data_IF_721347976919
#
_entry.id   IF_721347976919
#
_cell.length_a   1.000
_cell.length_b   1.000
_cell.length_c   1.000
_cell.angle_alpha   90.00
_cell.angle_beta   90.00
_cell.angle_gamma   90.00
#
_symmetry.space_group_name_H-M   'P 1'
#
loop_
_entity.id
_entity.type
_entity.pdbx_description
1 polymer ?
#
# COMPACT_ATOMS: atom_id res chain seq x y z
N UNK A 1 -3.17 5.14 24.93
CA UNK A 1 -2.68 4.02 23.75
C UNK A 1 -2.13 3.20 23.68
N UNK A 2 -2.49 1.97 23.68
CA UNK A 2 -1.24 1.05 23.94
C UNK A 2 -0.03 0.95 22.84
N UNK A 3 1.16 0.85 23.32
CA UNK A 3 2.18 0.76 22.50
C UNK A 3 1.89 -0.62 21.38
N UNK A 4 1.51 -1.52 21.89
CA UNK A 4 1.53 -2.80 20.62
C UNK A 4 0.17 -3.48 21.35
N UNK A 5 -0.37 -4.27 19.95
CA UNK A 5 -1.48 -5.72 20.20
C UNK A 5 -1.12 -6.43 21.42
N UNK A 6 -0.17 -6.49 21.43
CA UNK A 6 0.31 -7.99 22.96
C UNK A 6 -0.67 -6.70 23.98
N UNK A 7 -0.19 -5.33 24.63
CA UNK A 7 -0.63 -4.58 25.75
C UNK A 7 -2.25 -4.62 25.78
N UNK A 8 -2.87 -3.93 24.26
CA UNK A 8 -4.57 -4.75 24.31
C UNK A 8 -4.99 -5.63 24.41
N UNK A 9 -4.54 -6.69 24.00
CA UNK A 9 -4.59 -8.59 24.48
C UNK A 9 -4.80 -8.49 25.77
N UNK A 10 -3.76 -7.91 26.52
CA UNK A 10 -3.08 -8.12 27.81
C UNK A 10 -4.60 -7.27 28.86
N UNK A 11 -4.55 -6.27 28.36
CA UNK A 11 -5.80 -5.96 29.36
C UNK A 11 -7.14 -5.52 29.33
N UNK A 12 -7.67 -6.27 27.85
CA UNK A 12 -9.10 -6.95 27.20
C UNK A 12 -9.48 -8.24 27.86
N UNK A 13 -8.42 -9.46 27.85
CA UNK A 13 -8.23 -10.49 28.38
C UNK A 13 -7.57 -11.24 28.78
N UNK A 14 -6.67 -10.42 29.06
CA UNK A 14 -5.16 -11.12 30.76
C UNK A 14 -4.36 -11.67 29.91
N UNK A 15 -4.23 -11.95 28.73
CA UNK A 15 -3.54 -12.54 27.99
C UNK A 15 -2.58 -12.00 27.04
N UNK A 16 -1.05 -12.33 27.71
CA UNK A 16 -0.13 -11.84 26.65
C UNK A 16 0.65 -12.72 25.63
N UNK A 17 0.76 -11.74 24.27
CA UNK A 17 1.06 -12.64 23.22
C UNK A 17 2.00 -11.22 22.93
N UNK A 18 3.19 -11.89 22.92
CA UNK A 18 4.41 -10.60 22.19
C UNK A 18 4.28 -10.44 20.82
N UNK A 19 3.15 -9.69 20.02
CA UNK A 19 3.36 -9.28 19.40
C UNK A 19 4.12 -8.14 18.64
N UNK A 20 4.39 -8.01 17.24
CA UNK A 20 6.16 -6.99 16.72
C UNK A 20 5.03 -6.25 16.29
N UNK A 21 3.45 -5.77 16.31
CA UNK A 21 2.80 -5.22 15.85
C UNK A 21 2.28 -3.78 17.04
N UNK A 22 2.57 -2.59 16.44
CA UNK A 22 2.51 -1.36 16.89
C UNK A 22 0.92 -1.29 16.99
N UNK A 23 0.16 -0.45 17.86
CA UNK A 23 -1.16 -0.58 17.75
C UNK A 23 -1.43 0.64 16.99
N UNK A 24 -0.44 1.63 16.32
CA UNK A 24 -0.71 2.78 15.97
C UNK A 24 -1.02 2.55 14.45
N UNK A 25 0.20 1.55 13.46
CA UNK A 25 0.18 1.04 12.32
C UNK A 25 -1.09 0.68 12.62
N UNK A 26 -1.41 -0.64 13.20
CA UNK A 26 -2.69 -1.36 13.38
C UNK A 26 -3.57 -0.77 13.01
N UNK A 27 -4.22 0.40 13.91
CA UNK A 27 -5.26 1.08 13.68
C UNK A 27 -5.02 2.07 12.40
N UNK A 28 -4.54 2.66 12.30
CA UNK A 28 -4.33 3.24 10.63
C UNK A 28 -4.51 1.84 9.71
N UNK A 29 -3.92 0.66 9.62
CA UNK A 29 -4.18 0.06 8.61
C UNK A 29 -5.73 0.08 8.50
N UNK A 30 -6.62 -0.68 9.66
CA UNK A 30 -7.52 -0.83 9.89
C UNK A 30 -8.89 0.38 9.42
N UNK A 31 -8.06 1.45 9.12
CA UNK A 31 -9.07 3.20 9.02
C UNK A 31 -8.79 2.50 7.27
N UNK A 32 -7.66 2.06 6.58
CA UNK A 32 -7.52 2.43 5.50
C UNK A 32 -8.63 1.40 4.82
N UNK A 33 -8.45 0.34 5.75
CA UNK A 33 -9.51 -0.24 5.14
C UNK A 33 -10.96 -0.13 5.33
N UNK A 34 -11.25 0.19 6.07
CA UNK A 34 -12.69 0.52 6.36
C UNK A 34 -13.07 1.92 5.73
N UNK A 35 -12.07 2.40 5.06
CA UNK A 35 -12.26 3.71 4.40
C UNK A 35 -12.41 3.12 2.35
N UNK A 36 -11.75 2.75 2.34
CA UNK A 36 -11.20 1.43 1.33
C UNK A 36 -12.88 0.59 1.37
N UNK A 37 -13.27 -0.12 2.08
CA UNK A 37 -14.71 -1.00 2.11
C UNK A 37 -15.83 0.70 1.87
N UNK A 38 -15.81 1.66 2.38
CA UNK A 38 -16.55 2.40 2.69
C UNK A 38 -17.11 2.89 1.15
N UNK A 39 -15.51 3.70 0.63
CA UNK A 39 -15.65 3.81 -0.89
C UNK A 39 -16.07 2.86 -1.48
N UNK A 40 -15.62 1.70 -1.65
CA UNK A 40 -16.50 0.80 -2.66
C UNK A 40 -17.69 0.71 -2.82
N UNK A 41 -18.31 0.50 -1.53
CA UNK A 41 -19.90 0.67 -1.71
C UNK A 41 -20.59 2.01 -2.16
N UNK A 42 -19.79 2.93 -1.98
CA UNK A 42 -20.11 4.60 -2.57
C UNK A 42 -20.00 4.45 -4.06
N UNK A 43 -18.26 3.92 -4.52
CA UNK A 43 -19.05 3.90 -5.93
C UNK A 43 -19.65 2.98 -6.54
N UNK A 44 -20.35 1.83 -5.86
CA UNK A 44 -21.31 1.00 -6.47
C UNK A 44 -22.50 1.76 -6.40
N UNK A 45 -22.41 2.15 -5.38
CA UNK A 45 -24.32 2.98 -5.25
C UNK A 45 -24.09 4.32 -6.40
N UNK A 46 -23.33 4.94 -6.41
CA UNK A 46 -23.05 6.19 -7.60
C UNK A 46 -23.11 5.90 -8.74
N UNK A 47 -21.98 4.45 -9.03
CA UNK A 47 -22.78 3.70 -10.67
C UNK A 47 -24.31 3.28 -10.80
N UNK A 48 -24.97 2.63 -9.52
CA UNK A 48 -26.11 2.59 -9.78
C UNK A 48 -27.10 3.78 -9.87
N UNK A 49 -26.49 4.44 -9.37
CA UNK A 49 -27.70 6.22 -9.37
C UNK A 49 -27.00 6.98 -10.66
N UNK A 50 -25.89 6.51 -11.66
CA UNK A 50 -25.66 7.09 -13.09
C UNK A 50 -24.48 8.32 -12.49
N UNK A 51 -24.56 8.51 -11.51
CA UNK A 51 -23.16 9.71 -11.39
C UNK A 51 -22.00 9.28 -11.66
N UNK A 52 -21.65 8.02 -11.72
CA UNK A 52 -20.32 8.00 -12.38
C UNK A 52 -20.94 6.43 -13.34
N UNK A 53 -19.90 6.07 -13.98
CA UNK A 53 -19.88 5.53 -15.27
C UNK A 53 -18.48 4.40 -15.81
N UNK A 54 -18.88 3.19 -15.88
CA UNK A 54 -17.75 2.42 -16.33
C UNK A 54 -16.87 2.63 -17.52
N UNK A 55 -15.74 2.86 -17.58
CA UNK A 55 -15.11 2.93 -19.01
C UNK A 55 -14.28 1.44 -19.30
N UNK A 56 -14.74 1.72 -20.83
CA UNK A 56 -14.53 1.08 -21.34
C UNK A 56 -12.94 0.49 -21.77
N UNK A 57 -12.69 -0.21 -21.10
CA UNK A 57 -10.43 0.23 -21.62
C UNK A 57 -10.22 -1.04 -22.80
N UNK A 58 -9.03 -1.04 -23.26
CA UNK A 58 -8.56 -2.00 -23.62
C UNK A 58 -7.53 -3.00 -23.52
N UNK A 59 -7.87 -4.08 -23.03
CA UNK A 59 -6.75 -4.85 -22.37
C UNK A 59 -6.09 -5.96 -22.96
N UNK A 60 -4.55 -6.10 -22.96
CA UNK A 60 -4.70 -7.07 -23.56
C UNK A 60 -3.83 -8.81 -22.86
N UNK A 61 -5.12 -9.48 -23.52
CA UNK A 61 -5.12 -10.89 -22.48
C UNK A 61 -3.99 -11.89 -23.33
N UNK A 62 -3.58 -12.42 -22.64
CA UNK A 62 -2.83 -13.79 -23.29
C UNK A 62 -1.46 -13.14 -23.35
N UNK A 63 -0.80 -12.31 -23.12
CA UNK A 63 0.79 -12.09 -23.55
C UNK A 63 1.78 -12.91 -23.17
N UNK A 64 2.67 -13.44 -23.10
CA UNK A 64 3.81 -14.31 -22.52
C UNK A 64 4.40 -13.60 -21.61
N UNK A 65 4.86 -14.05 -20.14
CA UNK A 65 5.54 -13.40 -19.00
C UNK A 65 6.57 -12.83 -19.59
N UNK A 66 6.91 -10.99 -18.95
CA UNK A 66 7.84 -10.49 -19.57
C UNK A 66 9.62 -10.92 -18.59
N UNK A 67 10.25 -11.12 -18.93
CA UNK A 67 11.47 -10.70 -17.84
C UNK A 67 11.11 -10.26 -16.71
N UNK A 68 10.63 -8.45 -16.73
CA UNK A 68 10.61 -7.76 -16.49
C UNK A 68 9.35 -8.31 -15.17
N UNK A 69 8.67 -8.89 -15.68
CA UNK A 69 7.48 -9.39 -14.61
C UNK A 69 7.60 -10.17 -13.43
N UNK A 70 8.48 -11.12 -13.82
CA UNK A 70 9.52 -12.33 -13.72
C UNK A 70 10.12 -12.07 -12.69
N UNK A 71 11.34 -11.25 -12.89
CA UNK A 71 12.69 -10.32 -12.22
C UNK A 71 11.83 -9.69 -10.86
N UNK A 72 10.71 -8.56 -11.13
CA UNK A 72 9.98 -8.14 -10.21
C UNK A 72 9.23 -8.81 -9.00
N UNK A 73 9.05 -10.04 -9.48
CA UNK A 73 8.42 -11.20 -8.31
C UNK A 73 9.21 -11.77 -7.92
N UNK A 74 10.55 -12.48 -8.58
CA UNK A 74 11.53 -12.52 -8.05
C UNK A 74 11.74 -12.00 -6.59
N UNK A 75 12.14 -10.44 -7.20
CA UNK A 75 12.97 -9.21 -5.98
C UNK A 75 11.95 -9.16 -4.89
N UNK A 76 10.38 -9.18 -5.20
CA UNK A 76 9.24 -9.08 -3.75
C UNK A 76 9.85 -9.98 -3.13
N UNK A 77 9.61 -11.19 -3.66
CA UNK A 77 10.10 -12.86 -3.07
C UNK A 77 11.06 -12.80 -2.01
N UNK A 78 12.22 -12.12 -2.65
CA UNK A 78 13.31 -11.79 -2.05
C UNK A 78 13.45 -11.58 -0.79
N UNK A 79 13.64 -9.96 -1.02
CA UNK A 79 12.99 -8.83 0.35
C UNK A 79 12.11 -9.48 1.53
N UNK A 80 10.97 -10.17 0.95
CA UNK A 80 9.94 -11.10 1.83
C UNK A 80 10.74 -11.81 2.62
N UNK A 81 11.25 -13.03 1.93
CA UNK A 81 11.94 -14.19 2.48
C UNK A 81 13.34 -13.69 3.34
N UNK A 82 14.06 -12.58 2.83
CA UNK A 82 15.42 -12.17 3.35
C UNK A 82 14.84 -11.32 4.75
N UNK A 83 14.17 -10.55 4.79
CA UNK A 83 13.66 -10.19 5.90
C UNK A 83 12.54 -10.72 6.93
N UNK A 84 11.68 -11.78 6.41
CA UNK A 84 10.58 -12.12 7.41
C UNK A 84 10.88 -13.32 7.73
N UNK A 85 11.86 -13.79 7.21
CA UNK A 85 12.24 -15.17 7.70
C UNK A 85 13.85 -14.57 8.79
N UNK A 86 14.63 -13.90 8.70
CA UNK A 86 15.46 -13.43 9.69
C UNK A 86 14.35 -12.79 10.99
N UNK A 87 13.64 -12.14 10.81
CA UNK A 87 12.72 -11.37 11.76
C UNK A 87 11.93 -12.80 12.16
N UNK A 88 11.81 -13.71 11.76
CA UNK A 88 10.75 -15.04 12.70
C UNK A 88 12.19 -15.35 13.51
N UNK A 89 13.39 -15.74 12.90
CA UNK A 89 14.62 -16.46 13.92
C UNK A 89 15.39 -15.65 14.78
N UNK A 90 15.19 -14.35 14.40
CA UNK A 90 15.45 -13.40 15.75
C UNK A 90 14.23 -12.92 16.71
N UNK A 91 13.00 -13.58 16.83
CA UNK A 91 11.68 -13.08 16.74
C UNK A 91 12.08 -11.89 18.26
N UNK A 92 12.60 -12.54 19.47
CA UNK A 92 13.11 -11.82 20.74
C UNK A 92 13.79 -10.18 20.38
N UNK A 93 14.46 -9.94 19.27
CA UNK A 93 14.76 -8.83 19.02
C UNK A 93 14.00 -7.90 17.91
N UNK A 94 13.39 -8.90 16.95
CA UNK A 94 12.24 -8.21 16.27
C UNK A 94 10.59 -7.49 16.75
N UNK A 95 10.26 -8.50 17.97
CA UNK A 95 9.82 -8.00 18.88
C UNK A 95 10.08 -6.82 19.70
N UNK A 96 10.94 -6.70 20.02
CA UNK A 96 11.79 -5.48 21.25
C UNK A 96 11.67 -4.00 20.27
N UNK A 97 12.23 -4.19 18.71
CA UNK A 97 12.91 -3.15 17.77
C UNK A 97 12.49 -3.91 16.89
N UNK A 98 11.15 -3.59 16.40
CA UNK A 98 10.38 -4.04 14.88
C UNK A 98 11.25 -3.32 13.64
N UNK A 99 11.13 -1.73 13.72
CA UNK A 99 11.95 -0.92 13.13
C UNK A 99 13.14 -1.27 12.61
N UNK A 100 14.32 -1.44 13.78
CA UNK A 100 15.36 -1.47 13.62
C UNK A 100 15.31 -2.80 13.00
N UNK A 101 14.94 -4.19 13.53
CA UNK A 101 14.89 -5.70 12.27
C UNK A 101 14.53 -5.16 10.75
N UNK A 102 13.40 -4.18 10.70
CA UNK A 102 12.74 -4.13 9.14
C UNK A 102 13.53 -3.63 8.14
N UNK A 103 14.46 -2.44 8.82
CA UNK A 103 15.19 -1.20 8.13
C UNK A 103 16.80 -2.03 8.27
N UNK A 104 17.09 -2.69 8.97
CA UNK A 104 18.60 -3.28 9.19
C UNK A 104 19.07 -3.68 7.88
N UNK A 105 20.26 -3.95 7.26
CA UNK A 105 20.94 -4.25 6.21
C UNK A 105 20.82 -5.67 6.65
N UNK A 106 20.50 -6.20 7.31
CA UNK A 106 20.67 -7.70 8.02
C UNK A 106 19.33 -8.83 7.56
N UNK A 107 19.75 -9.91 6.93
CA UNK A 107 18.70 -10.82 6.58
C UNK A 107 19.20 -11.88 6.18
N UNK A 108 18.37 -12.74 5.89
CA UNK A 108 18.63 -14.75 5.97
C UNK A 108 18.28 -14.32 4.17
N UNK A 109 19.74 -14.69 3.54
CA UNK A 109 19.99 -14.57 2.03
C UNK A 109 19.20 -15.94 1.31
N UNK A 110 19.67 -17.21 1.66
CA UNK A 110 19.36 -18.38 1.38
C UNK A 110 17.72 -18.53 1.24
N UNK A 111 16.90 -17.88 2.71
CA UNK A 111 15.52 -18.12 2.70
C UNK A 111 14.82 -17.03 1.47
N UNK A 112 15.65 -15.60 0.96
CA UNK A 112 15.07 -14.27 0.38
C UNK A 112 15.41 -15.47 -1.13
N UNK A 113 16.51 -16.22 -1.57
CA UNK A 113 16.98 -16.67 -2.67
C UNK A 113 15.97 -18.01 -3.43
N UNK A 114 15.31 -18.67 -1.65
CA UNK A 114 14.34 -19.42 -2.37
C UNK A 114 12.54 -19.02 -2.39
N UNK A 115 12.46 -18.32 -1.34
CA UNK A 115 11.42 -17.37 -1.75
C UNK A 115 11.33 -16.65 -3.18
N UNK A 116 12.26 -15.53 -2.76
CA UNK A 116 11.97 -15.48 -4.60
C UNK A 116 11.89 -16.00 -5.96
N UNK A 117 12.47 -17.52 -6.04
CA UNK A 117 12.19 -18.49 -6.74
C UNK A 117 11.08 -19.14 -6.50
N UNK A 118 10.77 -19.00 -5.71
CA UNK A 118 9.08 -19.46 -5.64
C UNK A 118 8.10 -18.54 -6.41
N UNK A 119 8.17 -17.04 -5.74
CA UNK A 119 7.72 -16.09 -6.21
C UNK A 119 7.65 -15.84 -7.80
N UNK A 120 8.59 -15.89 -8.40
CA UNK A 120 8.77 -16.28 -9.79
C UNK A 120 8.89 -17.52 -10.69
N UNK A 121 8.80 -18.55 -10.09
CA UNK A 121 8.02 -20.03 -10.22
C UNK A 121 6.32 -19.74 -10.41
N UNK A 122 6.17 -19.05 -9.11
CA UNK A 122 4.33 -18.71 -9.39
C UNK A 122 3.69 -18.12 -10.27
N UNK A 123 4.60 -16.84 -10.18
CA UNK A 123 4.29 -15.75 -12.01
C UNK A 123 4.33 -16.22 -12.84
N UNK A 124 5.16 -17.08 -13.17
CA UNK A 124 5.54 -17.57 -14.25
C UNK A 124 3.93 -19.29 -14.35
N UNK A 125 3.76 -19.68 -14.01
CA UNK A 125 2.83 -20.72 -13.69
C UNK A 125 1.17 -20.01 -13.85
N UNK A 126 1.21 -18.94 -13.20
CA UNK A 126 -0.26 -17.99 -13.38
C UNK A 126 -0.28 -17.50 -14.46
N UNK A 127 0.87 -16.46 -15.14
CA UNK A 127 0.95 -16.06 -16.59
C UNK A 127 0.78 -17.00 -17.54
N UNK A 128 1.31 -18.49 -17.49
CA UNK A 128 1.51 -19.39 -18.55
C UNK A 128 0.07 -19.93 -18.38
N UNK A 129 -0.78 -20.06 -17.17
CA UNK A 129 -2.24 -20.75 -17.57
C UNK A 129 -2.97 -19.70 -18.08
N UNK A 130 -3.00 -18.35 -18.09
CA UNK A 130 -3.60 -17.21 -19.00
C UNK A 130 -3.09 -17.15 -20.54
N UNK A 131 -1.75 -17.95 -20.63
CA UNK A 131 -1.28 -17.51 -22.01
C UNK A 131 -1.96 -17.59 -23.38
N UNK A 132 -2.45 -16.75 -24.06
CA UNK A 132 -2.98 -17.66 -25.19
C UNK A 132 -2.20 -17.34 -26.34
N UNK A 133 -2.58 -18.27 -27.65
CA UNK A 133 -2.22 -18.93 -29.15
C UNK A 133 -1.63 -17.51 -29.75
N UNK A 134 -2.53 -16.47 -29.20
CA UNK A 134 -2.66 -15.19 -29.77
C UNK A 134 -2.83 -13.86 -28.75
N UNK A 135 -1.93 -13.35 -28.35
CA UNK A 135 -2.30 -11.87 -27.66
C UNK A 135 -3.67 -11.42 -28.11
N UNK A 136 -4.65 -11.04 -27.41
CA UNK A 136 -5.75 -10.46 -28.22
C UNK A 136 -6.24 -9.10 -26.99
N UNK A 137 -6.43 -8.10 -27.85
CA UNK A 137 -6.74 -6.58 -27.37
C UNK A 137 -8.80 -7.03 -27.51
N UNK A 138 -8.62 -7.33 -26.12
CA UNK A 138 -10.31 -7.44 -25.60
C UNK A 138 -10.92 -6.07 -24.65
N UNK A 139 -11.78 -5.87 -25.62
CA UNK A 139 -12.90 -4.65 -24.75
C UNK A 139 -13.43 -4.85 -23.13
N UNK A 140 -12.59 -4.54 -21.95
CA UNK A 140 -13.45 -4.75 -20.99
C UNK A 140 -13.58 -3.53 -20.30
N UNK A 141 -15.34 -4.00 -19.67
CA UNK A 141 -15.68 -2.84 -18.73
C UNK A 141 -14.84 -2.75 -17.33
N UNK A 142 -14.37 -1.55 -16.92
CA UNK A 142 -13.67 -1.00 -16.04
C UNK A 142 -14.84 -0.12 -15.00
N UNK A 143 -14.71 -0.99 -13.90
CA UNK A 143 -16.09 -0.42 -12.80
C UNK A 143 -15.52 0.85 -12.14
N UNK A 144 -16.14 1.80 -11.44
CA UNK A 144 -15.03 2.68 -10.59
C UNK A 144 -14.97 2.05 -9.16
N UNK A 145 -15.90 1.17 -8.91
CA UNK A 145 -15.70 0.39 -7.49
C UNK A 145 -13.98 -0.96 -7.76
N UNK A 146 -13.83 -0.88 -8.71
CA UNK A 146 -12.18 -1.51 -8.99
C UNK A 146 -11.32 -0.72 -8.90
N UNK A 147 -11.34 0.55 -8.95
CA UNK A 147 -10.53 1.38 -8.71
C UNK A 147 -9.93 1.86 -7.40
N UNK A 148 -10.86 1.52 -6.45
CA UNK A 148 -10.55 1.65 -5.08
C UNK A 148 -8.95 1.38 -4.53
N UNK A 149 -8.82 0.25 -4.86
CA UNK A 149 -7.39 -0.16 -4.69
C UNK A 149 -6.42 0.84 -4.81
N UNK A 150 -6.40 1.36 -6.55
CA UNK A 150 -5.44 2.44 -7.04
C UNK A 150 -6.03 3.77 -6.30
N UNK A 151 -6.90 4.03 -6.61
CA UNK A 151 -7.35 5.50 -5.10
C UNK A 151 -6.61 5.27 -3.99
N UNK A 152 -7.20 4.21 -3.11
CA UNK A 152 -6.23 4.10 -1.68
C UNK A 152 -4.71 4.36 -1.80
N UNK A 153 -4.12 3.79 -2.64
CA UNK A 153 -2.66 3.72 -3.32
C UNK A 153 -2.29 5.44 -3.57
N UNK A 154 -2.95 5.54 -4.32
CA UNK A 154 -2.66 7.30 -4.51
C UNK A 154 -2.54 8.16 -3.42
N UNK A 155 -3.76 8.26 -2.69
CA UNK A 155 -3.77 8.67 -1.38
C UNK A 155 -2.92 8.22 -0.23
N UNK A 156 -2.45 7.15 0.02
CA UNK A 156 -1.43 6.75 0.91
C UNK A 156 0.16 7.39 0.37
N UNK A 157 0.60 7.44 -1.07
CA UNK A 157 1.76 7.84 -1.62
C UNK A 157 1.76 9.13 -1.23
N UNK A 158 0.38 10.06 -2.07
CA UNK A 158 0.51 11.23 -2.34
C UNK A 158 0.53 12.22 -0.67
N UNK A 159 -0.19 11.39 0.38
CA UNK A 159 -0.06 11.71 1.75
C UNK A 159 1.05 11.64 2.63
N UNK A 160 1.46 10.70 2.20
CA UNK A 160 3.36 10.58 2.66
C UNK A 160 3.95 11.68 2.33
N UNK A 161 4.10 11.62 1.03
CA UNK A 161 4.81 12.67 0.40
C UNK A 161 4.67 14.11 0.98
N UNK A 162 3.33 14.50 0.75
CA UNK A 162 2.84 15.67 1.06
C UNK A 162 3.12 16.05 2.54
N UNK A 163 3.08 15.02 3.58
CA UNK A 163 2.91 15.30 4.83
C UNK A 163 5.03 15.59 4.86
N UNK A 164 5.56 14.97 4.32
CA UNK A 164 7.21 15.22 4.65
C UNK A 164 7.78 16.21 3.65
N UNK A 165 6.69 16.68 2.47
CA UNK A 165 7.54 17.89 1.65
C UNK A 165 6.96 19.18 2.57
N UNK A 166 5.80 19.20 3.24
CA UNK A 166 5.19 20.51 4.46
C UNK A 166 5.97 20.19 5.81
N UNK A 167 6.66 19.15 6.15
CA UNK A 167 7.21 19.33 7.33
C UNK A 167 8.46 19.82 6.75
N UNK A 168 9.24 19.81 5.65
CA UNK A 168 10.71 20.52 5.18
C UNK A 168 10.37 21.88 5.28
N UNK A 169 9.12 22.21 4.75
CA UNK A 169 8.70 23.69 4.53
C UNK A 169 8.57 24.58 5.78
N UNK A 170 7.85 23.40 7.06
CA UNK A 170 7.82 24.12 8.32
C UNK A 170 8.63 24.28 9.16
N UNK A 171 9.74 23.66 8.92
CA UNK A 171 10.90 23.20 9.74
C UNK A 171 12.54 22.93 8.61
N UNK A 172 12.37 24.29 8.02
CA UNK A 172 13.91 24.59 6.73
C UNK A 172 14.84 24.74 7.63
N UNK A 173 15.14 25.03 8.90
CA UNK A 173 16.34 24.63 9.91
C UNK A 173 16.92 23.31 10.59
N UNK A 174 15.87 22.38 10.57
CA UNK A 174 16.10 20.83 10.54
C UNK A 174 16.78 20.79 9.36
N UNK A 175 16.01 20.92 7.94
CA UNK A 175 16.13 20.69 6.85
C UNK A 175 17.52 21.28 6.16
N UNK A 176 18.11 22.45 6.53
CA UNK A 176 19.29 22.98 6.18
C UNK A 176 20.17 22.13 6.81
N UNK A 177 20.03 21.62 8.39
CA UNK A 177 21.42 20.69 9.07
C UNK A 177 21.82 19.40 8.42
N UNK A 178 20.51 18.91 8.03
CA UNK A 178 20.84 17.62 7.24
C UNK A 178 19.70 17.53 6.26
N UNK A 179 19.87 17.48 4.76
CA UNK A 179 18.98 17.57 3.96
C UNK A 179 18.58 15.76 3.84
N UNK A 180 19.69 15.23 3.59
CA UNK A 180 18.71 13.77 3.50
C UNK A 180 18.52 13.02 4.70
N UNK A 181 18.82 13.05 5.96
CA UNK A 181 18.06 12.51 6.97
C UNK A 181 16.75 13.16 6.70
N UNK A 182 16.73 14.41 6.55
CA UNK A 182 15.31 15.42 6.77
C UNK A 182 14.41 14.87 5.66
N UNK A 183 14.59 13.81 4.48
CA UNK A 183 13.85 13.68 3.65
C UNK A 183 13.60 11.81 3.62
N UNK A 184 14.86 11.40 4.21
CA UNK A 184 14.69 10.05 4.09
C UNK A 184 13.99 9.50 5.82
N UNK A 185 14.29 10.52 6.54
CA UNK A 185 13.47 9.75 8.27
C UNK A 185 11.58 9.23 7.66
N UNK A 186 11.66 8.31 9.04
CA UNK A 186 9.85 8.11 9.06
C UNK A 186 9.55 9.31 10.16
N UNK A 187 10.84 10.05 10.76
CA UNK A 187 9.83 11.37 11.76
C UNK A 187 9.42 12.24 10.55
N UNK A 188 9.15 13.58 11.22
CA UNK A 188 8.67 14.47 10.84
C UNK A 188 7.79 14.43 9.49
N UNK A 189 6.29 14.01 9.98
CA UNK A 189 5.10 14.06 9.13
C UNK A 189 4.13 15.27 9.17
N UNK A 190 3.85 16.14 8.64
CA UNK A 190 3.26 17.10 8.92
C UNK A 190 1.51 16.96 8.34
N UNK A 191 0.66 16.64 9.37
CA UNK A 191 -0.74 16.67 8.60
C UNK A 191 -1.08 17.52 8.01
N UNK A 192 -1.38 18.29 7.74
CA UNK A 192 -1.81 19.24 6.42
C UNK A 192 -1.28 18.77 5.49
N UNK A 193 0.07 18.70 5.22
CA UNK A 193 0.51 18.23 4.00
C UNK A 193 0.55 16.93 3.49
N UNK A 194 0.00 16.19 4.47
CA UNK A 194 -0.64 14.84 3.78
C UNK A 194 -1.96 14.80 3.26
N UNK A 195 -2.62 15.35 4.21
CA UNK A 195 -4.30 15.59 3.94
C UNK A 195 -4.36 16.48 2.12
N UNK A 196 -3.76 17.50 2.39
CA UNK A 196 -3.42 18.54 1.13
C UNK A 196 -3.75 17.53 -0.23
N UNK A 197 -2.61 16.92 0.00
CA UNK A 197 -1.43 16.83 -1.57
C UNK A 197 -2.41 14.75 -1.72
N UNK A 198 -2.36 14.40 -0.69
CA UNK A 198 -3.32 12.91 -0.37
C UNK A 198 -4.38 13.16 -1.24
N UNK A 199 -5.31 14.30 -0.58
CA UNK A 199 -6.88 14.58 -1.27
C UNK A 199 -6.24 15.35 -2.70
N UNK A 200 -4.96 15.53 -3.78
CA UNK A 200 -5.06 16.08 -4.60
C UNK A 200 -4.68 14.96 -5.67
N UNK A 201 -3.89 14.05 -4.92
CA UNK A 201 -3.75 12.98 -5.35
C UNK A 201 -4.69 12.06 -5.97
N UNK A 202 -5.61 12.10 -4.97
CA UNK A 202 -7.04 11.30 -5.39
C UNK A 202 -7.51 11.74 -6.56
N UNK A 203 -8.26 13.60 -6.24
CA UNK A 203 -8.94 13.68 -7.42
C UNK A 203 -8.38 13.92 -8.78
N UNK A 204 -6.50 14.10 -8.82
CA UNK A 204 -6.22 13.89 -9.59
C UNK A 204 -6.08 12.22 -10.31
N UNK A 205 -6.25 11.48 -9.82
CA UNK A 205 -6.26 9.99 -10.33
C UNK A 205 -7.66 9.85 -10.75
N UNK A 206 -8.56 10.33 -9.76
CA UNK A 206 -10.19 9.60 -10.51
C UNK A 206 -10.68 10.73 -11.93
N UNK A 207 -9.72 11.72 -11.58
CA UNK A 207 -10.29 12.73 -12.82
C UNK A 207 -9.46 11.96 -13.88
N UNK A 208 -8.62 11.26 -14.51
CA UNK A 208 -8.37 10.60 -15.59
C UNK A 208 -9.26 9.20 -16.03
N UNK A 209 -10.26 8.95 -14.93
CA UNK A 209 -11.15 8.04 -14.82
C UNK A 209 -12.51 8.31 -15.23
N UNK A 210 -12.63 10.02 -15.49
CA UNK A 210 -14.08 10.90 -15.59
C UNK A 210 -14.69 10.27 -14.54
N UNK A 211 -14.53 10.35 -13.16
CA UNK A 211 -15.61 10.59 -12.26
C UNK A 211 -15.02 12.44 -11.40
N UNK A 212 -15.87 12.79 -11.48
CA UNK A 212 -15.89 14.37 -10.87
C UNK A 212 -15.53 14.61 -9.62
N UNK A 213 -14.63 15.68 -9.10
CA UNK A 213 -14.11 15.82 -7.98
C UNK A 213 -15.17 15.73 -7.10
N UNK A 214 -15.90 16.33 -7.06
CA UNK A 214 -17.31 16.29 -6.15
C UNK A 214 -17.71 14.83 -5.95
N UNK A 215 -18.13 14.30 -6.67
CA UNK A 215 -18.55 12.70 -6.62
C UNK A 215 -17.80 11.67 -6.15
N UNK A 216 -16.90 12.12 -5.95
CA UNK A 216 -15.22 11.56 -5.26
C UNK A 216 -15.53 11.78 -3.70
N UNK A 217 -15.09 13.12 -3.21
CA UNK A 217 -15.30 14.04 -2.25
C UNK A 217 -16.75 13.19 -1.50
N UNK A 218 -18.26 13.20 -2.23
CA UNK A 218 -19.21 12.77 -1.66
C UNK A 218 -19.21 11.43 -1.28
N UNK A 219 -18.19 10.40 -2.21
CA UNK A 219 -18.23 9.15 -2.01
C UNK A 219 -17.31 8.93 -1.29
N UNK A 220 -15.82 9.33 -0.40
CA UNK A 220 -14.76 9.39 0.71
C UNK A 220 -15.62 9.83 1.81
N UNK A 221 -16.61 10.51 1.60
CA UNK A 221 -17.21 11.63 3.08
C UNK A 221 -17.14 10.39 4.34
N UNK A 222 -18.00 9.50 4.16
CA UNK A 222 -18.39 7.94 5.21
C UNK A 222 -17.09 7.49 5.25
N UNK A 223 -15.92 7.54 4.64
CA UNK A 223 -14.65 6.87 5.35
C UNK A 223 -13.10 7.83 6.16
N UNK A 224 -13.93 8.57 6.30
CA UNK A 224 -13.28 10.01 6.70
C UNK A 224 -13.31 10.30 8.02
#
# INVERSE_FOLDING_TARGET
MYPTISHLLEDLFGIYIPLPIQSFGFMMAMAFLAAAYTLMLELKRKEKEGLVSAETIQVKKGEPVKFLELLSSFVIGFIMGYKFVFAFMNYDRFVSDPQGVILSAEGNIIAGLLLGLVFAGWRYYEKNKEKLPQPKIVSEKLHPYQLVGNITMAAAIGGLLGAKVFHNLEYPEEFAEDPWQALISFSGLTFYGGLIVGAISVIWYTNKHKIKPFVIADAAAPGL
#
